data_IF_706622828666
#
_entry.id   IF_706622828666
#
_cell.length_a   1.000
_cell.length_b   1.000
_cell.length_c   1.000
_cell.angle_alpha   90.00
_cell.angle_beta   90.00
_cell.angle_gamma   90.00
#
_symmetry.space_group_name_H-M   'P 1'
#
loop_
_entity.id
_entity.type
_entity.pdbx_description
1 polymer ?
#
# COMPACT_ATOMS: atom_id res chain seq x y z
N UNK A 1 -30.18 10.70 21.13
CA UNK A 1 -30.25 9.21 20.43
C UNK A 1 -30.88 8.39 19.13
N UNK A 2 -31.49 9.35 18.78
CA UNK A 2 -31.89 9.01 17.11
C UNK A 2 -30.83 8.90 16.33
N UNK A 3 -30.25 10.27 15.90
CA UNK A 3 -29.00 10.63 15.28
C UNK A 3 -28.06 8.82 15.16
N UNK A 4 -27.65 9.06 16.22
CA UNK A 4 -26.63 7.33 16.31
C UNK A 4 -27.18 5.93 15.51
N UNK A 5 -28.45 5.86 15.93
CA UNK A 5 -29.26 4.98 15.58
C UNK A 5 -29.54 5.04 13.90
N UNK A 6 -29.55 6.40 13.38
CA UNK A 6 -29.76 6.06 12.06
C UNK A 6 -28.37 6.54 11.13
N UNK A 7 -27.17 6.36 12.18
CA UNK A 7 -25.45 6.67 11.33
C UNK A 7 -25.69 4.87 11.07
N UNK A 8 -25.98 4.49 12.25
CA UNK A 8 -25.67 2.48 11.85
C UNK A 8 -26.39 2.37 10.96
N UNK A 9 -27.38 2.48 10.97
CA UNK A 9 -28.34 2.13 9.69
C UNK A 9 -27.67 2.06 8.86
N UNK A 10 -27.34 3.45 8.38
CA UNK A 10 -26.70 3.51 6.92
C UNK A 10 -25.64 2.76 6.88
N UNK A 11 -24.86 2.61 7.63
CA UNK A 11 -23.65 2.04 7.73
C UNK A 11 -24.21 0.62 7.32
N UNK A 12 -24.64 -0.62 8.09
CA UNK A 12 -25.16 -1.40 7.49
C UNK A 12 -25.68 -1.59 6.43
N UNK A 13 -26.40 -0.68 5.78
CA UNK A 13 -26.76 -0.74 4.65
C UNK A 13 -25.98 -0.58 4.08
N UNK A 14 -25.06 0.27 3.76
CA UNK A 14 -23.78 0.23 2.37
C UNK A 14 -23.04 -0.45 3.01
N UNK A 15 -22.31 -1.37 3.68
CA UNK A 15 -21.50 -2.40 4.21
C UNK A 15 -22.40 -3.53 2.93
N UNK A 16 -23.37 -3.73 3.79
CA UNK A 16 -24.37 -5.09 2.93
C UNK A 16 -24.29 -4.87 0.80
N UNK A 17 -24.61 -3.67 0.59
CA UNK A 17 -24.18 -3.00 -0.69
C UNK A 17 -23.60 -3.65 -1.25
N UNK A 18 -22.15 -3.14 -0.45
CA UNK A 18 -20.40 -3.13 -1.13
C UNK A 18 -20.42 -4.87 -0.89
N UNK A 19 -20.91 -5.56 0.09
CA UNK A 19 -20.24 -6.82 0.21
C UNK A 19 -21.00 -7.61 -0.98
N UNK A 20 -22.01 -7.24 -1.43
CA UNK A 20 -23.08 -8.32 -2.06
C UNK A 20 -22.46 -7.68 -3.72
N UNK A 21 -22.41 -6.69 -3.96
CA UNK A 21 -22.02 -6.37 -5.42
C UNK A 21 -20.42 -6.55 -5.59
N UNK A 22 -19.50 -6.07 -4.57
CA UNK A 22 -18.18 -6.74 -4.96
C UNK A 22 -18.01 -8.17 -5.13
N UNK A 23 -18.95 -8.73 -4.54
CA UNK A 23 -18.92 -10.52 -4.81
C UNK A 23 -19.54 -10.94 -6.07
N UNK A 24 -20.05 -10.37 -6.41
CA UNK A 24 -21.55 -10.15 -7.85
C UNK A 24 -19.89 -9.88 -8.72
N UNK A 25 -19.26 -8.42 -8.97
CA UNK A 25 -19.05 -8.19 -10.16
C UNK A 25 -17.46 -8.66 -9.98
N UNK A 26 -16.91 -9.54 -9.28
CA UNK A 26 -15.81 -10.15 -8.75
C UNK A 26 -16.14 -11.22 -9.30
N UNK A 27 -17.21 -11.91 -9.55
CA UNK A 27 -17.80 -13.14 -10.24
C UNK A 27 -17.46 -13.19 -11.79
N UNK A 28 -18.17 -12.50 -11.78
CA UNK A 28 -18.24 -11.49 -13.36
C UNK A 28 -17.06 -11.20 -14.20
N UNK A 29 -15.93 -10.90 -13.09
CA UNK A 29 -15.14 -10.44 -13.75
C UNK A 29 -14.06 -11.45 -13.80
N UNK A 30 -13.94 -12.61 -13.12
CA UNK A 30 -13.51 -14.30 -13.14
C UNK A 30 -14.11 -14.94 -14.52
N UNK A 31 -15.46 -14.38 -15.06
CA UNK A 31 -15.52 -15.19 -16.36
C UNK A 31 -15.42 -14.93 -17.25
N UNK A 32 -14.57 -13.03 -17.30
CA UNK A 32 -14.04 -12.54 -18.31
C UNK A 32 -12.92 -13.01 -18.22
N UNK A 33 -12.49 -13.39 -17.11
CA UNK A 33 -10.41 -14.00 -17.68
C UNK A 33 -9.96 -13.02 -16.96
N UNK A 34 -10.56 -11.93 -15.79
CA UNK A 34 -9.70 -10.98 -15.17
C UNK A 34 -9.50 -11.03 -13.48
N UNK A 35 -9.00 -10.64 -13.06
CA UNK A 35 -8.68 -10.92 -11.24
C UNK A 35 -10.14 -10.62 -10.88
N UNK A 36 -10.21 -10.96 -9.62
CA UNK A 36 -11.38 -10.54 -8.95
C UNK A 36 -11.58 -9.03 -8.71
N UNK A 37 -10.48 -8.37 -8.35
CA UNK A 37 -10.50 -7.12 -7.87
C UNK A 37 -10.32 -6.18 -8.85
N UNK A 38 -10.31 -6.57 -10.06
CA UNK A 38 -10.61 -5.67 -11.06
C UNK A 38 -12.43 -5.42 -11.27
N UNK A 39 -13.67 -6.44 -11.39
CA UNK A 39 -15.05 -6.79 -10.79
C UNK A 39 -15.19 -5.60 -9.64
N UNK A 40 -14.42 -5.82 -8.16
CA UNK A 40 -14.44 -5.15 -7.10
C UNK A 40 -14.44 -3.70 -7.21
N UNK A 41 -13.24 -3.07 -8.23
CA UNK A 41 -12.70 -1.90 -8.14
C UNK A 41 -14.04 -1.07 -9.34
N UNK A 42 -14.66 -2.32 -9.93
CA UNK A 42 -15.62 -1.49 -11.17
C UNK A 42 -16.81 -1.91 -9.91
N UNK A 43 -17.40 -2.70 -9.23
CA UNK A 43 -18.48 -2.14 -8.47
C UNK A 43 -18.57 -1.05 -7.61
N UNK A 44 -16.75 -0.47 -7.00
CA UNK A 44 -17.11 0.83 -6.28
C UNK A 44 -17.72 1.88 -7.26
N UNK A 45 -17.34 1.98 -8.18
CA UNK A 45 -16.90 2.98 -8.99
C UNK A 45 -18.86 3.15 -9.34
N UNK A 46 -19.22 1.98 -10.03
CA UNK A 46 -20.74 1.56 -10.11
C UNK A 46 -21.82 2.09 -8.76
N UNK A 47 -21.52 1.62 -7.55
CA UNK A 47 -22.26 2.05 -6.57
C UNK A 47 -21.88 3.53 -6.01
N UNK A 48 -20.85 4.12 -6.02
CA UNK A 48 -19.79 5.16 -5.71
C UNK A 48 -20.69 6.28 -6.00
N UNK A 49 -20.06 7.12 -5.43
CA UNK A 49 -21.33 8.85 -6.23
C UNK A 49 -21.48 9.41 -7.50
N UNK A 50 -19.99 8.34 -8.41
CA UNK A 50 -19.79 8.81 -9.59
C UNK A 50 -21.09 8.38 -10.34
N UNK A 51 -21.53 7.06 -10.16
CA UNK A 51 -22.69 6.60 -11.22
C UNK A 51 -24.10 6.67 -10.41
N UNK A 52 -23.70 5.57 -9.68
CA UNK A 52 -25.30 5.38 -8.87
C UNK A 52 -25.54 6.23 -7.73
N UNK A 53 -24.74 6.45 -7.06
CA UNK A 53 -24.76 7.12 -5.60
C UNK A 53 -25.60 6.43 -4.41
N UNK A 54 -25.62 4.99 -4.43
CA UNK A 54 -26.11 4.13 -3.63
C UNK A 54 -25.15 4.12 -1.83
N UNK A 55 -23.94 4.26 -2.47
CA UNK A 55 -23.17 4.40 -1.35
C UNK A 55 -22.71 5.79 -1.26
N UNK A 56 -22.16 6.65 -0.14
CA UNK A 56 -21.37 7.82 -0.32
C UNK A 56 -19.84 7.64 0.59
N UNK A 57 -19.65 8.52 0.29
CA UNK A 57 -17.83 8.21 1.02
C UNK A 57 -18.11 8.84 2.48
N UNK A 58 -17.30 7.71 3.39
CA UNK A 58 -18.09 8.83 5.11
C UNK A 58 -16.58 7.87 5.45
N UNK A 59 -16.36 8.77 6.82
CA UNK A 59 -14.96 8.30 7.56
C UNK A 59 -14.90 7.13 8.07
N UNK A 60 -16.25 6.48 8.05
CA UNK A 60 -15.96 5.35 8.54
C UNK A 60 -15.33 3.91 7.38
N UNK A 61 -16.21 4.28 6.06
CA UNK A 61 -16.05 3.55 5.10
C UNK A 61 -14.12 3.66 4.67
N UNK A 62 -13.88 5.09 4.87
CA UNK A 62 -12.48 5.20 4.36
C UNK A 62 -12.00 4.81 5.90
N UNK A 63 -11.77 4.55 6.84
CA UNK A 63 -10.95 4.29 7.70
C UNK A 63 -11.21 2.41 7.67
N UNK A 64 -12.45 1.75 7.54
CA UNK A 64 -12.56 0.07 7.47
C UNK A 64 -11.46 -0.15 6.23
N UNK A 65 -11.73 0.77 4.76
CA UNK A 65 -10.20 0.38 3.89
C UNK A 65 -9.35 0.34 4.45
N UNK A 66 -8.83 1.41 4.82
CA UNK A 66 -7.39 1.67 5.33
C UNK A 66 -6.71 0.24 6.58
N UNK A 67 -7.63 -0.24 7.17
CA UNK A 67 -7.83 -1.30 8.11
C UNK A 67 -7.89 -2.77 7.50
N UNK A 68 -8.70 -2.83 6.22
CA UNK A 68 -8.70 -3.82 5.24
C UNK A 68 -6.67 -4.17 4.38
N UNK A 69 -6.46 -2.97 3.81
CA UNK A 69 -4.88 -2.67 3.25
C UNK A 69 -4.13 -3.24 4.24
N UNK A 70 -3.91 -2.42 5.57
CA UNK A 70 -3.43 -3.27 6.63
C UNK A 70 -3.20 -4.89 6.94
N UNK A 71 -4.23 -5.15 6.73
CA UNK A 71 -4.74 -6.86 7.13
C UNK A 71 -4.02 -7.58 5.71
N UNK A 72 -4.42 -6.92 4.69
CA UNK A 72 -3.62 -7.37 3.29
C UNK A 72 -2.39 -7.80 3.47
N UNK A 73 -2.20 -6.52 3.80
CA UNK A 73 -0.20 -6.57 3.76
C UNK A 73 0.30 -6.90 4.46
N UNK A 74 -0.45 -6.87 5.95
CA UNK A 74 0.30 -8.20 6.87
C UNK A 74 -0.17 -9.76 6.57
N UNK A 75 -1.20 -9.81 6.02
CA UNK A 75 -1.46 -11.80 5.67
C UNK A 75 -0.66 -11.81 4.01
N UNK A 76 -0.40 -10.98 3.23
CA UNK A 76 0.84 -10.67 2.44
C UNK A 76 2.06 -11.35 2.98
N UNK A 77 2.38 -10.67 4.05
CA UNK A 77 3.86 -10.27 4.98
C UNK A 77 4.05 -12.11 5.34
N UNK A 78 3.02 -12.27 6.26
CA UNK A 78 3.66 -13.38 6.75
C UNK A 78 3.32 -14.93 5.45
N UNK A 79 2.94 -14.60 4.42
CA UNK A 79 2.84 -15.82 3.46
C UNK A 79 4.36 -15.66 2.70
N UNK A 80 5.14 -14.55 3.07
CA UNK A 80 6.28 -14.24 2.28
C UNK A 80 7.72 -15.06 2.83
N UNK A 81 8.81 -15.47 2.32
CA UNK A 81 9.90 -15.91 3.13
C UNK A 81 10.79 -14.77 2.71
N UNK A 82 11.69 -14.60 4.31
CA UNK A 82 12.82 -13.75 3.80
C UNK A 82 14.07 -14.61 3.20
N UNK A 83 13.99 -15.41 3.17
CA UNK A 83 15.08 -16.38 2.31
C UNK A 83 14.85 -16.40 0.95
N UNK A 84 13.95 -16.30 0.28
CA UNK A 84 13.46 -15.93 -1.18
C UNK A 84 13.12 -14.39 -1.61
N UNK A 85 13.06 -13.64 -0.81
CA UNK A 85 13.39 -12.45 -0.63
C UNK A 85 14.71 -12.18 -1.08
N UNK A 86 15.61 -12.33 -0.31
CA UNK A 86 17.32 -11.89 -0.14
C UNK A 86 17.37 -12.77 -1.47
N UNK A 87 17.21 -14.03 -1.99
CA UNK A 87 17.70 -14.93 -2.64
C UNK A 87 16.97 -13.88 -4.68
N UNK A 88 15.78 -12.75 -4.44
CA UNK A 88 15.54 -12.38 -5.49
C UNK A 88 15.73 -10.83 -5.08
N UNK A 89 16.62 -10.47 -4.56
CA UNK A 89 16.46 -9.05 -4.54
C UNK A 89 17.44 -7.99 -4.91
N UNK A 90 18.45 -8.52 -5.54
CA UNK A 90 19.02 -7.78 -6.89
C UNK A 90 18.23 -7.51 -8.32
N UNK A 91 17.24 -9.01 -8.53
CA UNK A 91 16.51 -8.61 -9.62
C UNK A 91 15.30 -7.70 -9.15
N UNK A 92 14.99 -7.64 -8.43
CA UNK A 92 14.06 -7.09 -7.37
C UNK A 92 14.44 -5.59 -7.57
N UNK A 93 15.21 -5.00 -7.17
CA UNK A 93 15.78 -4.17 -7.41
C UNK A 93 16.01 -3.08 -8.28
N UNK A 94 16.38 -4.00 -9.08
CA UNK A 94 16.93 -3.56 -10.48
C UNK A 94 15.35 -3.47 -11.53
N UNK A 95 14.59 -3.83 -11.21
CA UNK A 95 12.41 -3.88 -12.03
C UNK A 95 12.37 -2.73 -10.97
N UNK A 96 12.77 -2.45 -9.53
CA UNK A 96 12.17 -1.27 -8.84
C UNK A 96 12.58 -0.15 -9.05
N UNK A 97 13.83 -0.08 -9.78
CA UNK A 97 14.39 1.05 -10.34
C UNK A 97 13.75 1.65 -11.41
N UNK A 98 13.70 0.37 -12.31
CA UNK A 98 12.95 1.17 -13.68
C UNK A 98 11.71 1.07 -13.38
N UNK A 99 11.22 0.49 -12.49
CA UNK A 99 9.60 1.20 -12.17
C UNK A 99 9.58 2.50 -11.69
N UNK A 100 10.72 3.06 -10.60
CA UNK A 100 10.06 4.41 -10.65
C UNK A 100 10.71 5.50 -11.57
N UNK A 101 12.20 5.08 -12.08
CA UNK A 101 12.75 6.00 -13.05
C UNK A 101 12.22 6.24 -14.35
N UNK A 102 11.56 5.52 -15.13
CA UNK A 102 10.99 5.42 -16.12
C UNK A 102 10.16 6.30 -16.34
N UNK A 103 8.91 5.72 -15.41
CA UNK A 103 7.72 6.68 -15.23
C UNK A 103 7.71 8.07 -14.67
N UNK A 104 8.79 7.99 -14.09
CA UNK A 104 9.59 9.33 -13.66
C UNK A 104 9.62 10.23 -14.68
N UNK A 105 10.64 9.45 -15.43
CA UNK A 105 11.19 10.75 -16.74
C UNK A 105 10.38 10.67 -17.88
N UNK A 106 9.76 9.72 -18.10
CA UNK A 106 8.51 9.85 -19.10
C UNK A 106 7.11 10.65 -18.63
N UNK A 107 6.95 10.50 -17.70
CA UNK A 107 5.82 11.41 -16.97
C UNK A 107 6.14 13.01 -16.61
N UNK A 108 7.13 13.32 -16.89
CA UNK A 108 7.81 14.95 -16.73
C UNK A 108 8.07 15.20 -18.29
N UNK A 109 8.97 14.11 -19.35
CA UNK A 109 8.88 14.62 -20.49
C UNK A 109 7.21 14.83 -20.81
N UNK A 110 6.16 14.13 -21.05
CA UNK A 110 4.66 14.26 -20.97
C UNK A 110 4.18 15.17 -20.71
N UNK A 111 4.49 15.73 -19.32
CA UNK A 111 4.29 16.64 -19.04
C UNK A 111 4.21 18.37 -19.98
N UNK A 112 5.84 18.66 -19.88
CA UNK A 112 6.38 19.22 -20.49
C UNK A 112 6.01 19.31 -22.02
N UNK A 113 5.73 18.29 -22.65
CA UNK A 113 5.38 18.17 -23.98
C UNK A 113 3.85 18.91 -24.36
N UNK A 114 2.97 18.56 -23.25
CA UNK A 114 1.54 19.80 -23.20
C UNK A 114 2.21 21.61 -22.64
N UNK A 115 2.61 21.58 -21.69
CA UNK A 115 2.80 22.75 -21.13
C UNK A 115 3.97 23.53 -21.71
N UNK A 116 5.16 23.14 -22.16
CA UNK A 116 6.11 23.75 -22.70
C UNK A 116 7.43 23.17 -21.80
N UNK A 117 8.85 23.31 -23.18
CA UNK A 117 9.84 22.52 -21.91
C UNK A 117 10.46 24.45 -21.51
N UNK A 118 10.80 23.87 -20.17
CA UNK A 118 11.26 24.26 -19.35
C UNK A 118 12.76 24.43 -18.55
N UNK A 119 13.23 24.70 -18.48
CA UNK A 119 14.39 25.01 -18.06
C UNK A 119 14.42 24.59 -16.45
N UNK A 120 15.80 23.27 -16.24
CA UNK A 120 16.60 23.42 -14.94
C UNK A 120 16.32 23.85 -14.17
N UNK A 121 15.53 24.14 -12.99
CA UNK A 121 15.41 25.55 -12.24
C UNK A 121 13.94 26.03 -11.54
N UNK A 122 13.09 25.99 -13.27
CA UNK A 122 11.93 26.45 -13.26
C UNK A 122 11.12 26.23 -12.21
N UNK A 123 10.21 26.68 -11.87
CA UNK A 123 8.44 26.27 -10.95
C UNK A 123 8.17 25.29 -11.91
N UNK A 124 7.92 25.77 -13.33
CA UNK A 124 7.36 24.75 -14.32
C UNK A 124 8.26 23.02 -14.34
N UNK A 125 9.63 23.23 -14.48
CA UNK A 125 10.59 22.07 -14.09
C UNK A 125 10.19 20.94 -12.89
N UNK A 126 10.38 21.96 -12.22
CA UNK A 126 9.42 21.60 -10.58
C UNK A 126 7.72 20.62 -10.77
N UNK A 127 7.19 21.09 -11.19
CA UNK A 127 5.37 20.49 -11.19
C UNK A 127 6.05 19.67 -12.48
N UNK A 128 6.58 19.73 -13.87
CA UNK A 128 6.64 17.79 -14.66
C UNK A 128 7.48 17.02 -13.90
N UNK A 129 8.68 17.47 -12.69
CA UNK A 129 9.17 16.58 -11.68
C UNK A 129 8.33 15.95 -11.17
N UNK A 130 6.88 16.62 -10.47
CA UNK A 130 6.37 16.03 -9.40
C UNK A 130 5.05 15.39 -9.78
N UNK A 131 5.00 15.46 -11.13
CA UNK A 131 4.01 14.45 -11.84
C UNK A 131 4.58 13.36 -12.60
N UNK A 132 5.82 13.35 -12.82
CA UNK A 132 6.55 12.11 -13.08
C UNK A 132 6.74 11.35 -11.65
N UNK A 133 6.91 11.92 -10.88
CA UNK A 133 6.85 11.63 -9.08
C UNK A 133 5.11 10.74 -8.95
N UNK A 134 4.43 11.53 -9.31
CA UNK A 134 3.46 10.69 -8.70
C UNK A 134 2.49 9.83 -9.90
N UNK A 135 3.26 9.40 -11.20
CA UNK A 135 2.86 8.24 -11.99
C UNK A 135 4.01 7.15 -11.50
N UNK A 136 4.98 7.44 -10.30
CA UNK A 136 5.88 6.22 -9.83
C UNK A 136 4.84 5.28 -9.09
N UNK A 137 3.78 5.96 -8.26
CA UNK A 137 3.16 5.40 -7.15
C UNK A 137 2.37 4.19 -7.69
N UNK A 138 2.63 3.09 -7.34
CA UNK A 138 2.20 1.53 -7.80
C UNK A 138 2.00 1.34 -6.18
N UNK A 139 0.09 0.41 -6.88
CA UNK A 139 -0.55 -0.36 -5.80
C UNK A 139 -0.01 -1.33 -5.67
N UNK A 140 0.60 -1.81 -4.29
CA UNK A 140 1.58 -3.34 -3.84
C UNK A 140 -0.08 -3.59 -3.55
N UNK A 141 -0.87 -3.30 -2.95
CA UNK A 141 -2.17 -3.90 -2.21
C UNK A 141 -3.10 -4.61 -3.33
N UNK A 142 -3.02 -4.20 -4.56
CA UNK A 142 -3.70 -5.03 -5.96
C UNK A 142 -2.98 -5.72 -6.57
N UNK A 143 -1.60 -5.92 -6.46
CA UNK A 143 -0.67 -6.93 -7.14
C UNK A 143 -0.87 -8.01 -6.26
N UNK A 144 -0.66 -7.69 -4.95
CA UNK A 144 -0.87 -9.29 -3.83
C UNK A 144 -2.13 -9.53 -4.23
N UNK A 145 -3.15 -9.08 -4.52
CA UNK A 145 -4.64 -9.57 -4.47
C UNK A 145 -4.17 -10.18 -5.74
N UNK A 146 -4.01 -9.98 -6.97
CA UNK A 146 -4.10 -10.56 -7.92
C UNK A 146 -3.22 -11.71 -7.90
N UNK A 147 -2.05 -11.54 -7.42
CA UNK A 147 -0.92 -12.63 -7.52
C UNK A 147 -1.53 -13.94 -6.93
N UNK A 148 -2.29 -13.65 -5.42
CA UNK A 148 -2.79 -14.82 -4.92
C UNK A 148 -4.31 -15.33 -5.42
N UNK A 149 -4.88 -14.23 -6.26
CA UNK A 149 -5.76 -15.11 -7.32
C UNK A 149 -5.53 -15.67 -7.97
N UNK A 150 -4.03 -15.23 -8.66
CA UNK A 150 -3.38 -16.31 -9.96
C UNK A 150 -3.15 -17.60 -9.18
N UNK A 151 -2.69 -17.69 -7.87
CA UNK A 151 -2.17 -18.82 -7.26
C UNK A 151 -0.64 -18.32 -7.01
N UNK A 152 -0.16 -17.34 -7.72
CA UNK A 152 1.48 -17.16 -8.53
C UNK A 152 2.33 -16.22 -7.36
N UNK A 153 1.74 -15.70 -6.39
CA UNK A 153 1.98 -15.19 -4.75
C UNK A 153 3.65 -15.55 -4.46
N UNK A 154 3.50 -16.81 -4.48
CA UNK A 154 4.36 -17.88 -3.64
C UNK A 154 5.48 -18.42 -4.75
N UNK A 155 5.54 -18.22 -6.27
CA UNK A 155 6.17 -18.78 -6.67
C UNK A 155 7.66 -17.33 -7.09
N UNK A 156 8.66 -17.77 -7.94
CA UNK A 156 9.70 -17.02 -7.94
C UNK A 156 9.22 -15.47 -8.68
N UNK A 157 8.55 -15.35 -9.88
CA UNK A 157 7.82 -14.61 -10.47
C UNK A 157 6.83 -13.54 -9.13
N UNK A 158 5.94 -14.62 -9.05
CA UNK A 158 5.30 -13.30 -7.24
C UNK A 158 6.40 -12.33 -6.58
N UNK A 159 7.03 -13.30 -5.63
CA UNK A 159 8.08 -12.93 -5.01
C UNK A 159 8.66 -11.56 -5.20
N UNK A 160 9.31 -12.20 -6.68
CA UNK A 160 10.32 -11.15 -7.56
C UNK A 160 9.27 -9.72 -7.38
N UNK A 161 8.09 -9.80 -8.33
CA UNK A 161 7.43 -8.99 -7.85
C UNK A 161 7.12 -7.80 -6.47
N UNK A 162 6.70 -8.75 -5.71
CA UNK A 162 5.93 -8.04 -4.64
C UNK A 162 7.69 -7.61 -4.16
N UNK A 163 8.52 -8.07 -3.89
CA UNK A 163 9.97 -7.74 -3.49
C UNK A 163 10.35 -6.30 -4.21
N UNK A 164 10.13 -6.36 -5.43
CA UNK A 164 10.20 -4.65 -6.40
C UNK A 164 9.49 -4.18 -6.13
N UNK A 165 7.92 -3.82 -5.42
CA UNK A 165 7.15 -3.45 -5.15
C UNK A 165 7.18 -2.51 -4.05
N UNK A 166 7.79 -3.36 -2.61
CA UNK A 166 8.33 -2.89 -1.58
C UNK A 166 9.75 -2.37 -1.51
N UNK A 167 10.31 -2.25 -2.50
CA UNK A 167 11.32 -1.41 -2.65
C UNK A 167 11.12 -0.03 -3.70
N UNK A 168 9.99 -0.56 -4.52
CA UNK A 168 9.98 0.70 -5.32
C UNK A 168 9.15 1.86 -4.20
N UNK A 169 7.99 1.52 -2.83
CA UNK A 169 7.61 1.96 -2.39
C UNK A 169 8.73 3.16 -1.91
N UNK A 170 9.88 2.39 -1.19
CA UNK A 170 10.97 2.91 -0.53
C UNK A 170 11.59 3.93 -1.32
N UNK A 171 12.07 3.95 -2.32
CA UNK A 171 12.52 4.83 -3.92
C UNK A 171 11.89 5.86 -3.51
N UNK A 172 10.28 5.77 -3.89
CA UNK A 172 9.30 6.27 -4.47
C UNK A 172 9.18 7.44 -3.48
N UNK A 173 9.32 6.86 -1.81
CA UNK A 173 9.29 7.95 -0.40
C UNK A 173 10.65 8.90 -0.70
N UNK A 174 11.81 8.37 -0.90
CA UNK A 174 13.08 8.85 -0.68
C UNK A 174 13.03 10.23 -2.07
N UNK A 175 12.66 9.72 -3.37
CA UNK A 175 12.47 10.67 -4.51
C UNK A 175 11.67 11.67 -4.00
N UNK A 176 10.43 11.22 -3.73
CA UNK A 176 9.36 12.31 -3.60
C UNK A 176 9.79 13.43 -2.85
N UNK A 177 10.76 12.96 -1.61
CA UNK A 177 10.72 13.89 -0.77
C UNK A 177 12.14 14.92 -1.38
N UNK A 178 13.09 14.30 -2.12
CA UNK A 178 14.24 14.94 -2.40
C UNK A 178 13.41 16.06 -3.10
N UNK A 179 12.01 15.56 -3.83
CA UNK A 179 11.16 16.41 -5.12
C UNK A 179 10.53 17.65 -3.99
N UNK A 180 10.12 17.77 -2.93
CA UNK A 180 9.62 18.28 -2.07
C UNK A 180 10.79 19.32 -1.49
N UNK A 181 11.63 18.75 -1.15
CA UNK A 181 13.14 19.49 -0.58
C UNK A 181 13.82 20.04 -1.72
N UNK A 182 13.05 20.12 -2.81
CA UNK A 182 13.85 21.43 -4.44
C UNK A 182 12.75 22.70 -3.84
N UNK A 183 11.67 22.37 -3.79
CA UNK A 183 10.24 23.60 -3.52
C UNK A 183 10.58 23.94 -1.96
N UNK A 184 10.94 23.15 -1.15
CA UNK A 184 10.46 24.14 0.23
C UNK A 184 11.70 23.99 1.32
N UNK A 185 13.18 25.25 1.02
CA UNK A 185 13.93 24.43 2.00
C UNK A 185 13.74 24.46 3.53
N UNK A 186 12.88 24.46 3.96
CA UNK A 186 12.38 23.92 5.04
C UNK A 186 12.32 22.58 5.66
N UNK A 187 12.18 21.74 4.51
CA UNK A 187 12.23 19.94 4.52
C UNK A 187 13.48 19.98 4.60
N UNK A 188 14.27 18.88 5.32
CA UNK A 188 15.31 18.45 5.74
C UNK A 188 15.10 17.05 4.79
N UNK A 189 15.90 17.08 3.02
CA UNK A 189 15.85 15.40 3.35
C UNK A 189 16.42 14.38 3.94
N UNK A 190 17.38 14.92 4.65
CA UNK A 190 18.47 13.97 5.12
C UNK A 190 17.95 13.68 6.36
N UNK A 191 16.95 14.12 7.22
CA UNK A 191 15.94 13.80 8.10
C UNK A 191 15.16 12.91 8.05
N UNK A 192 14.56 13.20 6.64
CA UNK A 192 13.57 12.23 6.23
C UNK A 192 13.82 10.68 5.79
N UNK A 193 15.55 10.53 5.17
CA UNK A 193 16.11 9.41 5.08
C UNK A 193 16.47 8.82 6.20
N UNK A 194 16.64 9.39 7.06
CA UNK A 194 17.68 9.14 8.31
C UNK A 194 16.33 8.19 8.74
N UNK A 195 14.97 8.68 8.80
CA UNK A 195 14.04 8.43 9.52
C UNK A 195 13.36 7.09 9.01
N UNK A 196 13.49 7.07 8.01
CA UNK A 196 13.16 6.26 7.13
C UNK A 196 13.93 4.80 7.13
N UNK A 197 15.51 4.67 7.18
CA UNK A 197 16.23 4.04 7.25
C UNK A 197 16.15 3.61 9.17
N UNK A 198 15.67 4.87 9.71
CA UNK A 198 15.52 4.01 11.72
C UNK A 198 14.28 3.21 11.47
N UNK A 199 13.33 3.05 10.85
CA UNK A 199 12.08 2.75 10.45
C UNK A 199 11.97 1.35 10.27
N UNK A 200 13.11 1.33 9.09
CA UNK A 200 13.56 -0.02 8.71
C UNK A 200 14.47 -0.85 9.75
N UNK A 201 14.98 -0.12 10.07
CA UNK A 201 15.87 -0.92 11.22
C UNK A 201 15.31 -1.70 12.33
N UNK A 202 14.28 -0.48 13.18
CA UNK A 202 13.23 -0.46 13.97
C UNK A 202 12.11 -2.10 13.59
N UNK A 203 11.58 -1.83 12.63
CA UNK A 203 11.08 -2.97 12.04
C UNK A 203 11.89 -4.39 11.18
N UNK A 204 13.02 -4.71 11.27
CA UNK A 204 13.83 -5.64 11.13
C UNK A 204 13.73 -5.97 12.71
N UNK A 205 14.08 -5.55 13.72
CA UNK A 205 14.52 -5.99 15.55
C UNK A 205 13.24 -6.56 16.09
N UNK A 206 11.86 -5.47 15.85
CA UNK A 206 10.55 -6.11 16.14
C UNK A 206 9.94 -7.18 15.34
N UNK A 207 10.10 -7.46 14.32
CA UNK A 207 10.17 -8.09 13.19
C UNK A 207 10.58 -9.59 13.87
N UNK A 208 12.36 -9.78 14.02
CA UNK A 208 12.93 -10.75 14.70
C UNK A 208 12.57 -11.18 15.80
N UNK A 209 12.06 -10.33 16.95
CA UNK A 209 11.86 -9.94 18.50
C UNK A 209 10.43 -10.94 18.16
N UNK A 210 9.57 -10.42 17.64
CA UNK A 210 8.05 -11.16 17.25
C UNK A 210 8.08 -12.71 16.58
N UNK A 211 8.97 -12.94 15.68
CA UNK A 211 9.31 -14.06 15.23
C UNK A 211 9.81 -14.78 16.81
N UNK A 212 10.68 -14.53 17.40
CA UNK A 212 11.38 -15.32 18.57
C UNK A 212 10.16 -15.73 19.48
N UNK A 213 9.43 -14.66 19.64
CA UNK A 213 8.13 -14.65 20.60
C UNK A 213 7.08 -15.93 20.04
N UNK A 214 6.95 -15.54 19.22
CA UNK A 214 5.81 -16.82 18.18
C UNK A 214 6.31 -17.93 18.33
N UNK A 215 7.80 -18.03 17.87
CA UNK A 215 8.62 -19.18 17.71
C UNK A 215 8.31 -19.85 18.96
N UNK A 216 8.71 -19.44 20.37
CA UNK A 216 8.61 -20.03 21.65
C UNK A 216 7.04 -20.15 21.70
N UNK A 217 6.19 -19.44 21.82
CA UNK A 217 4.82 -19.99 22.28
C UNK A 217 4.50 -21.13 21.31
N UNK A 218 5.04 -21.23 20.21
CA UNK A 218 4.39 -22.38 19.36
C UNK A 218 5.08 -23.81 19.75
N UNK A 219 6.13 -23.09 20.58
CA UNK A 219 6.82 -25.10 21.20
C UNK A 219 5.94 -24.83 22.36
N UNK A 220 5.68 -23.91 23.04
CA UNK A 220 4.87 -24.35 24.53
C UNK A 220 2.98 -24.84 24.11
N UNK A 221 2.43 -24.29 23.05
CA UNK A 221 1.41 -24.48 22.96
C UNK A 221 0.82 -24.63 21.21
N UNK A 222 1.08 -26.52 20.76
CA UNK A 222 0.93 -26.03 19.58
C UNK A 222 -0.79 -26.66 19.00
N UNK A 223 -1.28 -26.72 19.86
CA UNK A 223 -2.73 -26.92 19.17
C UNK A 223 -3.94 -25.65 19.03
N UNK A 224 -3.30 -24.04 19.51
CA UNK A 224 -4.31 -23.04 20.30
C UNK A 224 -4.48 -21.97 19.55
N UNK A 225 -5.84 -21.98 19.09
CA UNK A 225 -6.25 -20.93 18.44
C UNK A 225 -5.83 -19.38 18.59
N UNK A 226 -4.53 -19.26 19.57
CA UNK A 226 -4.80 -17.95 20.46
C UNK A 226 -3.60 -17.14 18.86
N UNK A 227 -2.68 -17.73 18.55
CA UNK A 227 -1.44 -17.27 17.38
C UNK A 227 -1.86 -16.34 16.44
N UNK A 228 -3.29 -16.91 15.28
CA UNK A 228 -4.17 -15.61 14.70
C UNK A 228 -3.87 -14.54 15.57
N UNK A 229 -5.32 -15.09 17.21
CA UNK A 229 -5.58 -13.17 17.19
C UNK A 229 -4.17 -12.67 17.46
N UNK A 230 -3.04 -13.33 18.43
CA UNK A 230 -2.03 -12.30 18.78
C UNK A 230 -1.34 -11.70 17.91
N UNK A 231 -1.52 -12.68 16.59
CA UNK A 231 -0.91 -12.04 15.06
C UNK A 231 -1.44 -10.86 14.55
N UNK A 232 -2.96 -10.82 14.51
CA UNK A 232 -4.09 -9.92 14.64
C UNK A 232 -3.60 -8.19 15.73
N UNK A 233 -3.26 -8.99 17.03
CA UNK A 233 -2.87 -7.52 17.78
C UNK A 233 -1.55 -7.15 17.07
N UNK A 234 -0.53 -7.85 17.00
CA UNK A 234 0.41 -7.32 16.73
C UNK A 234 0.47 -6.81 15.60
N UNK A 235 0.14 -7.25 14.30
CA UNK A 235 -0.20 -6.19 13.09
C UNK A 235 -0.80 -4.82 13.72
N UNK A 236 -2.23 -4.54 14.56
CA UNK A 236 -2.26 -3.32 14.77
C UNK A 236 -1.79 -2.62 15.77
N UNK A 237 -0.68 -3.35 16.40
CA UNK A 237 -0.20 -2.53 17.09
C UNK A 237 1.48 -1.73 16.56
N UNK A 238 1.65 -3.21 15.53
CA UNK A 238 2.39 -2.01 14.96
C UNK A 238 2.66 -1.04 13.75
N UNK A 239 1.13 -1.25 13.34
CA UNK A 239 0.46 -0.43 12.47
C UNK A 239 0.20 0.63 13.55
N UNK A 240 -0.24 1.12 14.71
CA UNK A 240 -0.13 2.01 15.41
C UNK A 240 1.20 2.84 15.85
N UNK A 241 2.36 2.06 16.25
CA UNK A 241 3.32 2.97 16.14
C UNK A 241 3.87 3.60 15.00
N UNK A 242 3.65 2.93 13.74
CA UNK A 242 4.13 3.21 12.53
C UNK A 242 3.56 4.36 12.41
N UNK A 243 2.06 4.27 12.15
CA UNK A 243 1.65 5.87 12.03
C UNK A 243 1.52 6.56 12.81
N UNK A 244 2.10 6.39 14.66
CA UNK A 244 1.95 7.48 15.41
C UNK A 244 3.36 7.94 14.97
N UNK A 245 4.91 7.24 14.67
CA UNK A 245 6.16 7.76 14.14
C UNK A 245 5.84 8.47 13.26
N UNK A 246 5.37 8.09 12.30
CA UNK A 246 5.26 9.05 10.68
C UNK A 246 4.05 10.30 10.94
N UNK A 247 3.44 10.07 11.74
CA UNK A 247 2.48 11.24 12.12
C UNK A 247 2.87 12.63 13.21
N UNK A 248 4.06 12.61 13.36
CA UNK A 248 5.00 13.32 14.32
C UNK A 248 6.31 13.96 13.55
N UNK A 249 6.35 13.29 12.49
CA UNK A 249 7.44 13.47 11.47
C UNK A 249 6.98 14.68 10.44
N UNK A 250 5.75 14.54 10.58
CA UNK A 250 4.67 15.54 9.55
C UNK A 250 4.20 16.76 10.31
N UNK A 251 4.01 16.50 11.17
CA UNK A 251 4.05 18.18 12.04
C UNK A 251 4.89 18.66 12.63
N UNK A 252 6.32 18.23 12.26
CA UNK A 252 7.62 19.30 12.71
C UNK A 252 8.26 19.32 11.27
#
# INVERSE_FOLDING_TARGET
GGIFFMDTYVILKDLAIIIVFAKLFGILARKCKAPQVVGELIAGIVLGPSVLGLVQQSDFLAQMAEIGVILLMFSAGLGTSLKDLLRTGVKSLLIACAGVFVPLVLGAILYMSFYGFSAVGTEEFYHAVFIGVILTATSVSITVQALKELGKLKTEVGTTILNAAIIDDVIGIIVLTVVIGFKDPTSNPLKVAASTILFFALAIVLGFLCFKLFNRMNSVFPHTRRLPILGLALCFGLSYICLLYTSDAADD
#
